data_IF_183400417396
#
_entry.id   IF_183400417396
#
_cell.length_a   1.000
_cell.length_b   1.000
_cell.length_c   1.000
_cell.angle_alpha   90.00
_cell.angle_beta   90.00
_cell.angle_gamma   90.00
#
_symmetry.space_group_name_H-M   'P 1'
#
loop_
_entity.id
_entity.type
_entity.pdbx_description
1 polymer ?
#
# COMPACT_ATOMS: atom_id res chain seq x y z
N UNK A 1 16.05 25.41 34.53
CA UNK A 1 16.62 24.24 35.54
C UNK A 1 17.20 22.99 34.52
N UNK A 2 18.12 23.29 34.04
CA UNK A 2 19.03 22.22 33.17
C UNK A 2 18.95 21.16 34.14
N UNK A 3 18.36 20.20 34.44
CA UNK A 3 18.30 19.04 35.01
C UNK A 3 18.96 17.85 34.02
N UNK A 4 20.16 17.72 34.58
CA UNK A 4 21.25 16.44 33.52
C UNK A 4 20.43 15.27 32.62
N UNK A 5 20.34 14.94 31.67
CA UNK A 5 19.92 13.88 30.70
C UNK A 5 21.12 13.52 30.86
N UNK A 6 21.99 12.28 31.18
CA UNK A 6 22.87 11.92 30.69
C UNK A 6 22.33 11.55 29.50
N UNK A 7 22.65 12.23 28.24
CA UNK A 7 22.50 12.08 26.98
C UNK A 7 22.67 10.81 26.52
N UNK A 8 21.40 9.67 26.30
CA UNK A 8 22.12 8.67 26.06
C UNK A 8 23.08 8.94 24.46
N UNK A 9 24.20 8.21 24.92
CA UNK A 9 25.02 8.14 23.29
C UNK A 9 24.62 7.17 22.47
N UNK A 10 23.72 7.90 21.45
CA UNK A 10 23.58 6.32 20.30
C UNK A 10 24.93 5.83 19.76
N UNK A 11 25.49 4.85 20.48
CA UNK A 11 26.73 4.05 19.47
C UNK A 11 26.74 2.95 18.73
N UNK A 12 25.77 3.57 17.75
CA UNK A 12 24.87 2.14 16.70
C UNK A 12 26.24 0.83 16.30
N UNK A 13 26.43 0.00 16.84
CA UNK A 13 27.51 -0.94 16.01
C UNK A 13 26.90 -1.14 14.27
N UNK A 14 28.03 -1.12 13.86
CA UNK A 14 28.10 -0.79 12.39
C UNK A 14 27.08 -0.27 11.60
N UNK A 15 26.62 1.58 12.08
CA UNK A 15 25.64 2.06 11.36
C UNK A 15 25.80 1.87 9.86
N UNK A 16 26.91 2.03 9.65
CA UNK A 16 27.01 2.04 7.62
C UNK A 16 26.68 0.97 7.39
N UNK A 17 27.17 -0.26 7.59
CA UNK A 17 26.88 -1.28 6.81
C UNK A 17 25.73 -2.02 7.04
N UNK A 18 24.97 -2.01 8.03
CA UNK A 18 23.41 -1.77 8.41
C UNK A 18 22.53 -1.08 7.60
N UNK A 19 22.70 -0.13 7.53
CA UNK A 19 21.89 1.45 6.83
C UNK A 19 22.01 0.73 5.10
N UNK A 20 23.26 0.28 4.82
CA UNK A 20 23.43 0.13 2.80
C UNK A 20 23.02 -1.55 2.72
N UNK A 21 22.96 -1.94 3.71
CA UNK A 21 22.48 -3.74 4.00
C UNK A 21 20.92 -3.16 3.80
N UNK A 22 20.35 -2.71 4.33
CA UNK A 22 18.39 -1.95 4.40
C UNK A 22 18.44 -1.60 3.16
N UNK A 23 19.44 -0.68 3.09
CA UNK A 23 18.92 0.37 1.21
C UNK A 23 18.86 -0.91 0.40
N UNK A 24 19.75 -1.68 0.41
CA UNK A 24 20.01 -2.50 -0.62
C UNK A 24 18.85 -3.53 -0.98
N UNK A 25 18.45 -3.94 0.66
CA UNK A 25 16.97 -4.70 0.49
C UNK A 25 15.65 -3.95 0.19
N UNK A 26 15.73 -2.94 0.46
CA UNK A 26 14.63 -2.10 -0.20
C UNK A 26 14.33 -2.05 -1.74
N UNK A 27 15.96 -1.72 -2.19
CA UNK A 27 15.80 -1.66 -3.50
C UNK A 27 15.49 -2.62 -3.94
N UNK A 28 16.05 -3.90 -3.62
CA UNK A 28 16.37 -5.51 -4.12
C UNK A 28 15.30 -5.97 -4.21
N UNK A 29 14.68 -6.08 -3.18
CA UNK A 29 13.45 -6.70 -2.56
C UNK A 29 11.93 -6.35 -2.07
N UNK A 30 11.81 -4.84 -2.50
CA UNK A 30 10.77 -4.47 -2.61
C UNK A 30 10.94 -3.04 -4.01
N UNK A 31 11.33 -2.62 -3.98
CA UNK A 31 11.23 -1.34 -5.36
C UNK A 31 11.65 -2.79 -6.83
N UNK A 32 12.66 -3.20 -7.01
CA UNK A 32 12.92 -3.77 -8.04
C UNK A 32 11.67 -4.76 -8.00
N UNK A 33 10.68 -5.98 -7.06
CA UNK A 33 9.76 -6.38 -7.63
C UNK A 33 8.68 -5.78 -7.59
N UNK A 34 8.11 -4.48 -7.52
CA UNK A 34 7.49 -3.73 -7.93
C UNK A 34 7.47 -2.97 -9.13
N UNK A 35 8.57 -2.97 -9.76
CA UNK A 35 8.42 -2.36 -10.73
C UNK A 35 8.93 -4.05 -11.92
N UNK A 36 9.24 -5.08 -12.03
CA UNK A 36 8.98 -6.47 -12.34
C UNK A 36 7.10 -6.61 -11.82
N UNK A 37 6.35 -6.33 -11.21
CA UNK A 37 4.88 -7.06 -11.17
C UNK A 37 4.22 -5.36 -12.12
N UNK A 38 4.72 -4.40 -12.27
CA UNK A 38 4.19 -4.15 -13.57
C UNK A 38 4.42 -4.06 -14.73
N UNK A 39 5.70 -5.05 -14.60
CA UNK A 39 6.20 -5.58 -16.53
C UNK A 39 5.44 -6.74 -16.41
N UNK A 40 4.65 -7.65 -15.25
CA UNK A 40 4.13 -8.89 -15.08
C UNK A 40 3.13 -8.78 -15.91
N UNK A 41 1.99 -7.26 -15.30
CA UNK A 41 0.56 -6.77 -15.54
C UNK A 41 0.83 -6.18 -17.07
N UNK A 42 1.53 -5.88 -17.46
CA UNK A 42 1.65 -5.05 -18.72
C UNK A 42 2.12 -6.43 -19.73
N UNK A 43 2.33 -7.92 -19.34
CA UNK A 43 2.52 -8.30 -20.21
C UNK A 43 3.68 -8.74 -20.71
N UNK A 44 4.68 -7.88 -20.28
CA UNK A 44 6.53 -7.91 -20.45
C UNK A 44 6.83 -8.92 -19.95
N UNK A 45 6.84 -10.41 -20.08
CA UNK A 45 7.07 -10.98 -19.17
C UNK A 45 8.97 -11.73 -19.38
N UNK A 46 9.37 -11.27 -20.29
CA UNK A 46 10.95 -11.16 -20.05
C UNK A 46 11.31 -10.36 -19.14
N UNK A 47 11.29 -8.94 -19.33
CA UNK A 47 11.46 -7.61 -18.26
C UNK A 47 11.47 -8.41 -16.80
N UNK A 48 10.34 -8.70 -17.04
CA UNK A 48 9.06 -9.30 -15.55
C UNK A 48 10.18 -10.53 -15.02
N UNK A 49 10.32 -11.32 -15.55
CA UNK A 49 11.71 -12.53 -15.24
C UNK A 49 12.67 -12.31 -14.77
N UNK A 50 13.22 -11.32 -15.35
CA UNK A 50 14.50 -10.70 -15.75
C UNK A 50 14.68 -10.03 -14.39
N UNK A 51 14.03 -9.07 -13.99
CA UNK A 51 13.96 -8.12 -12.07
C UNK A 51 13.34 -9.64 -11.29
N UNK A 52 12.70 -10.04 -11.63
CA UNK A 52 12.71 -11.31 -9.90
C UNK A 52 13.77 -11.96 -10.30
N UNK A 53 14.67 -12.64 -11.16
CA UNK A 53 15.82 -13.25 -11.40
C UNK A 53 17.06 -12.86 -10.49
N UNK A 54 16.69 -11.18 -9.81
CA UNK A 54 17.77 -9.80 -9.68
C UNK A 54 17.60 -10.31 -8.34
N UNK A 55 16.11 -10.27 -7.69
CA UNK A 55 15.65 -10.02 -6.28
C UNK A 55 15.69 -11.54 -5.57
N UNK A 56 15.59 -12.46 -6.63
CA UNK A 56 15.53 -13.83 -6.22
C UNK A 56 17.37 -14.46 -5.53
N UNK A 57 18.23 -13.78 -6.63
CA UNK A 57 19.35 -13.73 -6.34
C UNK A 57 19.84 -13.02 -5.15
N UNK A 58 19.39 -11.95 -5.09
CA UNK A 58 19.47 -11.51 -3.95
C UNK A 58 19.27 -11.67 -2.38
N UNK A 59 17.83 -12.07 -2.11
CA UNK A 59 16.97 -13.04 -1.58
C UNK A 59 17.65 -14.30 -0.87
N UNK A 60 18.26 -14.65 -1.91
CA UNK A 60 18.96 -16.19 -1.18
C UNK A 60 19.96 -16.03 -0.47
N UNK A 61 20.53 -14.85 -1.34
CA UNK A 61 21.89 -14.23 -0.43
C UNK A 61 22.06 -14.06 1.02
N UNK A 62 20.75 -12.72 0.88
CA UNK A 62 20.59 -12.62 2.17
C UNK A 62 20.40 -13.37 3.43
N UNK A 63 19.18 -14.47 2.62
CA UNK A 63 18.79 -15.48 3.81
C UNK A 63 19.85 -16.64 4.05
N UNK A 64 20.86 -16.48 3.33
CA UNK A 64 22.18 -17.28 4.14
C UNK A 64 22.84 -16.86 4.73
N UNK A 65 23.53 -15.50 4.15
CA UNK A 65 24.91 -15.04 4.72
C UNK A 65 24.82 -13.54 5.13
N UNK A 66 23.51 -12.96 4.74
CA UNK A 66 23.16 -11.83 5.55
C UNK A 66 22.33 -11.29 6.38
N UNK A 67 22.25 -12.03 7.69
CA UNK A 67 21.05 -11.69 8.87
C UNK A 67 21.31 -10.10 9.29
N UNK A 68 20.21 -10.23 9.44
CA UNK A 68 19.83 -8.70 10.39
C UNK A 68 19.61 -8.33 11.92
N UNK A 69 21.62 -8.55 12.69
CA UNK A 69 21.42 -8.77 14.16
C UNK A 69 20.99 -7.73 14.58
N UNK A 70 20.38 -8.01 15.94
CA UNK A 70 20.50 -6.80 16.46
C UNK A 70 21.38 -6.30 17.36
N UNK A 71 21.57 -5.95 18.53
CA UNK A 71 23.05 -5.44 19.81
C UNK A 71 22.98 -6.96 19.97
N UNK A 72 22.09 -7.54 20.46
CA UNK A 72 22.88 -8.95 20.99
C UNK A 72 23.02 -9.99 20.40
N UNK A 73 23.28 -9.47 18.72
CA UNK A 73 23.49 -10.44 17.99
C UNK A 73 22.77 -11.38 17.24
N UNK A 74 21.56 -11.65 17.88
CA UNK A 74 20.22 -11.75 17.42
C UNK A 74 19.46 -11.74 16.32
N UNK A 75 18.66 -12.21 15.32
CA UNK A 75 17.66 -12.01 14.45
C UNK A 75 16.16 -12.86 15.04
N UNK A 76 15.43 -11.66 15.09
CA UNK A 76 13.96 -12.01 14.93
C UNK A 76 13.67 -13.38 14.28
N UNK A 77 13.28 -14.36 14.80
CA UNK A 77 12.91 -15.32 14.22
C UNK A 77 11.34 -15.21 13.08
N UNK A 78 10.91 -14.62 13.10
CA UNK A 78 9.80 -13.59 12.30
C UNK A 78 10.53 -12.69 11.08
N UNK A 79 11.68 -12.43 11.24
CA UNK A 79 12.60 -11.67 10.29
C UNK A 79 13.21 -12.75 9.26
N UNK A 80 13.59 -13.73 9.88
CA UNK A 80 14.63 -14.34 9.24
C UNK A 80 13.34 -15.67 8.29
N UNK A 81 12.31 -16.02 9.31
CA UNK A 81 11.70 -16.54 8.18
C UNK A 81 10.63 -15.77 6.87
N UNK A 82 10.52 -14.88 7.20
CA UNK A 82 10.09 -13.81 6.10
C UNK A 82 10.84 -13.73 4.82
N UNK A 83 12.47 -13.75 5.29
CA UNK A 83 13.31 -13.84 4.31
C UNK A 83 13.66 -14.97 3.62
N UNK A 84 12.86 -16.25 3.95
CA UNK A 84 13.37 -17.51 3.41
C UNK A 84 11.67 -17.99 2.89
N UNK A 85 10.76 -17.29 3.21
CA UNK A 85 9.35 -17.24 3.34
C UNK A 85 9.21 -16.60 1.02
N UNK A 86 10.27 -15.49 1.32
CA UNK A 86 10.41 -14.34 0.22
C UNK A 86 10.97 -14.88 -0.78
N UNK A 87 12.16 -15.65 -0.28
CA UNK A 87 13.04 -16.61 -1.34
C UNK A 87 12.18 -17.85 -1.89
N UNK A 88 11.28 -18.77 -1.18
CA UNK A 88 11.01 -19.63 -2.04
C UNK A 88 9.71 -19.00 -3.01
N UNK A 89 8.87 -17.77 -2.52
CA UNK A 89 8.13 -16.84 -3.49
C UNK A 89 8.89 -16.83 -4.56
N UNK A 90 9.65 -15.93 -4.92
CA UNK A 90 10.34 -15.81 -5.86
C UNK A 90 10.79 -16.62 -6.30
N UNK A 91 11.44 -17.43 -6.00
CA UNK A 91 11.65 -18.36 -6.93
C UNK A 91 10.90 -19.00 -7.34
N UNK A 92 9.81 -19.59 -6.99
CA UNK A 92 8.30 -20.06 -7.62
C UNK A 92 8.03 -19.15 -8.60
N UNK A 93 7.79 -17.78 -8.10
CA UNK A 93 7.45 -16.58 -9.31
C UNK A 93 8.91 -16.72 -10.38
N UNK A 94 10.03 -17.08 -10.54
CA UNK A 94 11.40 -17.22 -11.35
C UNK A 94 10.57 -18.42 -12.22
N UNK A 95 10.42 -19.57 -11.66
CA UNK A 95 9.87 -20.56 -12.25
C UNK A 95 8.46 -20.23 -13.41
N UNK A 96 7.71 -19.69 -12.55
CA UNK A 96 6.62 -19.35 -13.50
C UNK A 96 6.81 -18.55 -14.53
N UNK A 97 7.70 -17.52 -14.34
CA UNK A 97 7.82 -16.46 -15.48
C UNK A 97 8.96 -17.29 -16.68
N UNK A 98 9.75 -18.42 -16.39
CA UNK A 98 10.23 -18.97 -17.49
C UNK A 98 9.60 -19.90 -17.84
N UNK A 99 8.45 -20.85 -17.65
CA UNK A 99 7.38 -21.50 -17.97
C UNK A 99 6.37 -20.41 -18.95
N UNK A 100 5.76 -19.49 -18.37
CA UNK A 100 5.30 -18.66 -19.70
C UNK A 100 6.17 -17.95 -20.52
N UNK A 101 7.56 -17.88 -20.62
CA UNK A 101 8.25 -17.40 -21.59
C UNK A 101 8.98 -18.39 -22.33
N UNK A 102 8.41 -19.54 -21.93
CA UNK A 102 9.61 -20.66 -22.98
C UNK A 102 11.18 -20.30 -22.98
N UNK A 103 11.73 -19.73 -22.17
CA UNK A 103 13.24 -19.96 -22.15
C UNK A 103 13.34 -20.12 -20.29
N UNK A 104 14.86 -20.83 -20.86
CA UNK A 104 15.51 -21.11 -19.46
C UNK A 104 15.71 -19.80 -18.55
N UNK A 105 16.41 -20.03 -17.24
CA UNK A 105 16.74 -19.00 -16.06
C UNK A 105 17.69 -17.76 -17.21
N UNK A 106 18.48 -18.47 -18.13
CA UNK A 106 19.86 -18.08 -18.63
C UNK A 106 19.00 -17.47 -20.20
N UNK A 107 17.94 -17.22 -20.29
CA UNK A 107 17.31 -16.96 -21.59
C UNK A 107 17.44 -17.22 -22.80
N UNK A 108 18.00 -18.80 -22.72
CA UNK A 108 17.96 -19.90 -23.86
C UNK A 108 16.70 -20.18 -24.10
N UNK A 109 16.50 -20.21 -25.29
CA UNK A 109 15.07 -21.13 -25.73
C UNK A 109 15.15 -22.32 -25.27
N UNK A 110 14.36 -23.21 -25.28
CA UNK A 110 13.80 -24.36 -24.91
C UNK A 110 13.76 -24.74 -26.32
N UNK A 111 14.62 -25.90 -26.64
CA UNK A 111 14.33 -26.64 -28.28
C UNK A 111 13.38 -27.60 -28.84
N UNK A 112 12.06 -26.40 -28.31
CA UNK A 112 10.88 -26.86 -28.65
C UNK A 112 10.45 -26.74 -30.08
N UNK A 113 9.84 -28.07 -31.07
CA UNK A 113 9.23 -27.96 -32.67
C UNK A 113 7.93 -27.36 -32.33
N UNK A 114 7.44 -27.26 -30.97
CA UNK A 114 5.96 -26.85 -31.39
C UNK A 114 6.08 -25.47 -30.43
N UNK A 115 5.00 -24.53 -31.09
CA UNK A 115 4.91 -23.18 -30.48
C UNK A 115 3.86 -23.14 -29.35
N UNK A 116 5.06 -23.35 -27.89
CA UNK A 116 4.35 -23.41 -26.43
C UNK A 116 3.24 -21.67 -26.43
N UNK A 117 2.05 -22.42 -25.79
CA UNK A 117 1.23 -21.15 -25.74
C UNK A 117 0.88 -21.20 -24.24
N UNK A 118 1.00 -20.15 -22.94
CA UNK A 118 0.97 -20.45 -22.09
C UNK A 118 -0.60 -20.50 -21.88
N UNK A 119 -1.11 -21.00 -20.59
CA UNK A 119 -2.72 -21.21 -20.35
C UNK A 119 -3.10 -19.70 -19.68
N UNK A 120 -4.11 -19.27 -19.97
CA UNK A 120 -4.54 -18.03 -19.37
C UNK A 120 -4.67 -18.39 -17.53
N UNK A 121 -4.78 -19.64 -17.30
CA UNK A 121 -4.60 -19.60 -15.64
C UNK A 121 -3.13 -19.08 -14.92
N UNK A 122 -2.20 -19.67 -15.94
CA UNK A 122 -0.56 -20.06 -15.51
C UNK A 122 -0.22 -18.76 -15.62
N UNK A 123 -0.84 -17.46 -16.89
CA UNK A 123 -0.71 -16.37 -17.03
C UNK A 123 -0.94 -15.00 -15.56
N UNK A 124 -2.78 -15.86 -15.19
CA UNK A 124 -2.98 -15.12 -13.78
C UNK A 124 -2.28 -15.63 -12.56
N UNK A 125 -1.93 -16.86 -12.24
CA UNK A 125 -0.87 -17.37 -11.59
C UNK A 125 0.37 -16.22 -11.25
N UNK A 126 1.03 -15.99 -12.57
CA UNK A 126 2.32 -15.66 -12.20
C UNK A 126 1.90 -14.15 -11.83
N UNK A 127 0.81 -13.16 -12.39
CA UNK A 127 0.38 -12.04 -12.07
C UNK A 127 0.27 -12.00 -10.49
N UNK A 128 -1.08 -12.81 -10.18
CA UNK A 128 -0.96 -12.54 -8.51
C UNK A 128 0.44 -13.28 -7.55
N UNK A 129 1.13 -14.07 -8.16
CA UNK A 129 2.34 -14.05 -7.40
C UNK A 129 3.55 -13.32 -7.71
N UNK A 130 3.93 -13.33 -8.27
CA UNK A 130 4.38 -11.44 -8.73
C UNK A 130 4.27 -10.36 -7.82
N UNK A 131 2.59 -9.65 -7.87
CA UNK A 131 2.15 -8.86 -7.04
C UNK A 131 2.39 -9.52 -5.49
N UNK A 132 2.09 -10.36 -4.89
CA UNK A 132 2.26 -11.29 -3.70
C UNK A 132 3.64 -10.86 -2.89
N UNK A 133 4.74 -10.88 -4.22
CA UNK A 133 6.25 -10.59 -3.82
C UNK A 133 6.30 -9.26 -2.97
N UNK A 134 5.82 -8.58 -3.86
CA UNK A 134 5.65 -7.08 -3.53
C UNK A 134 5.26 -6.55 -2.39
N UNK A 135 4.15 -7.39 -1.30
CA UNK A 135 3.58 -7.54 -0.41
C UNK A 135 4.56 -8.35 0.57
N UNK A 136 5.15 -9.07 0.17
CA UNK A 136 6.26 -9.78 1.39
C UNK A 136 7.42 -8.75 1.38
N UNK A 137 7.85 -8.24 0.19
CA UNK A 137 8.62 -7.42 0.31
C UNK A 137 8.85 -5.89 0.98
N UNK A 138 7.93 -6.00 1.20
CA UNK A 138 7.12 -4.94 2.35
C UNK A 138 7.53 -5.27 3.42
N UNK A 139 7.13 -6.46 3.98
CA UNK A 139 6.92 -6.44 5.23
C UNK A 139 8.53 -7.09 5.43
N UNK A 140 9.37 -7.36 4.35
CA UNK A 140 10.45 -7.82 4.87
C UNK A 140 11.45 -6.33 5.04
N UNK A 141 10.91 -5.13 4.35
CA UNK A 141 11.89 -4.00 4.37
C UNK A 141 11.58 -3.47 6.04
N UNK A 142 10.18 -3.74 6.15
CA UNK A 142 9.64 -3.35 7.43
C UNK A 142 9.89 -3.82 8.39
N UNK A 143 10.23 -4.89 8.67
CA UNK A 143 10.49 -5.82 9.63
C UNK A 143 12.20 -5.46 9.83
N UNK A 144 12.69 -5.46 8.43
CA UNK A 144 14.43 -5.22 8.92
C UNK A 144 14.91 -4.04 9.85
N UNK A 145 14.43 -2.91 10.16
CA UNK A 145 14.50 -1.96 11.13
C UNK A 145 14.48 -2.18 12.26
N UNK A 146 13.09 -3.17 12.51
CA UNK A 146 12.72 -4.03 13.90
C UNK A 146 13.59 -4.66 14.25
N UNK A 147 14.41 -5.57 13.02
CA UNK A 147 15.25 -6.65 14.00
C UNK A 147 16.55 -6.01 14.41
N UNK A 148 16.71 -4.74 13.47
CA UNK A 148 18.38 -4.06 13.50
C UNK A 148 18.30 -3.64 14.58
N UNK A 149 17.35 -3.18 15.21
CA UNK A 149 17.62 -2.43 16.86
C UNK A 149 16.91 -3.22 17.80
N UNK A 150 16.60 -4.18 17.88
CA UNK A 150 16.18 -5.64 18.77
C UNK A 150 14.69 -5.13 19.09
N UNK A 151 13.56 -4.45 18.49
CA UNK A 151 12.40 -4.10 19.06
C UNK A 151 11.55 -5.00 18.49
N UNK A 152 10.41 -5.34 19.14
CA UNK A 152 9.65 -6.28 19.06
C UNK A 152 9.43 -7.77 19.52
N UNK A 153 9.84 -7.44 20.94
CA UNK A 153 10.33 -9.20 21.62
C UNK A 153 9.45 -8.91 22.74
N UNK A 154 9.19 -10.67 23.04
CA UNK A 154 7.96 -10.16 24.28
C UNK A 154 7.04 -9.86 24.37
N UNK A 155 6.91 -9.07 25.47
CA UNK A 155 5.95 -8.53 26.12
C UNK A 155 5.56 -7.18 24.85
N UNK A 156 6.38 -6.66 24.32
CA UNK A 156 6.06 -5.45 23.31
C UNK A 156 5.38 -5.94 21.81
N UNK A 157 5.78 -7.84 21.21
CA UNK A 157 5.76 -8.20 20.00
C UNK A 157 4.18 -7.68 19.78
N UNK A 158 3.28 -7.73 20.38
CA UNK A 158 1.40 -7.82 20.46
C UNK A 158 1.33 -5.95 19.59
N UNK A 159 1.43 -5.38 20.22
CA UNK A 159 1.56 -4.10 20.30
C UNK A 159 2.48 -3.53 18.64
N UNK A 160 3.76 -3.79 18.94
CA UNK A 160 4.56 -4.18 17.89
C UNK A 160 3.49 -4.70 16.17
N UNK A 161 2.92 -5.94 16.50
CA UNK A 161 2.19 -5.89 14.93
C UNK A 161 1.00 -5.62 14.69
N UNK A 162 0.20 -5.35 15.42
CA UNK A 162 -1.39 -4.62 15.68
C UNK A 162 -0.66 -2.84 14.98
N UNK A 163 0.31 -2.21 14.83
CA UNK A 163 1.05 -1.21 14.71
C UNK A 163 1.62 -1.41 12.98
N UNK A 164 1.90 -2.85 13.00
CA UNK A 164 2.61 -3.12 11.39
C UNK A 164 1.74 -3.51 10.70
N UNK A 165 0.30 -4.29 11.22
CA UNK A 165 -0.36 -4.26 10.36
C UNK A 165 -1.48 -3.58 9.75
N UNK A 166 -1.65 -2.54 10.98
CA UNK A 166 -2.89 -1.89 10.89
C UNK A 166 -2.78 -1.07 9.91
N UNK A 167 -1.41 -0.24 10.36
CA UNK A 167 -0.67 0.68 9.99
C UNK A 167 -0.54 0.50 8.23
N UNK A 168 0.23 -0.85 7.55
CA UNK A 168 0.28 -1.23 6.33
C UNK A 168 -0.97 -1.43 5.60
N UNK A 169 -2.08 -1.88 6.33
CA UNK A 169 -3.29 -1.63 5.44
C UNK A 169 -3.83 -0.65 5.11
N UNK A 170 -3.70 0.75 6.29
CA UNK A 170 -4.23 2.22 5.93
C UNK A 170 -3.33 2.49 4.55
N UNK A 171 -2.12 2.35 4.78
CA UNK A 171 -0.77 2.15 3.06
C UNK A 171 -1.64 1.45 1.55
N UNK A 172 -1.94 0.25 2.35
CA UNK A 172 -2.92 -0.35 0.68
C UNK A 172 -3.84 -0.16 0.93
N UNK A 173 -4.65 0.62 1.45
CA UNK A 173 -5.81 0.68 1.22
C UNK A 173 -5.54 2.86 0.72
N UNK A 174 -4.46 2.96 0.92
CA UNK A 174 -4.11 4.28 -0.23
C UNK A 174 -3.94 4.10 -1.22
N UNK A 175 -3.20 3.26 -1.57
CA UNK A 175 -2.87 2.34 -2.83
C UNK A 175 -3.93 1.69 -3.35
N UNK A 176 -5.01 1.45 -3.09
CA UNK A 176 -6.34 0.78 -3.67
C UNK A 176 -7.35 2.11 -4.24
N UNK A 177 -6.79 3.04 -3.45
CA UNK A 177 -7.61 4.32 -4.10
C UNK A 177 -6.90 5.14 -4.65
N UNK A 178 -5.39 5.03 -5.04
CA UNK A 178 -4.73 5.63 -6.16
C UNK A 178 -4.98 4.87 -7.12
N UNK A 179 -4.68 3.37 -7.39
CA UNK A 179 -5.06 2.46 -8.43
C UNK A 179 -6.42 2.88 -8.95
N UNK A 180 -7.56 2.98 -8.13
CA UNK A 180 -8.63 3.32 -8.71
C UNK A 180 -9.42 4.61 -9.47
N UNK A 181 -8.11 5.27 -9.06
CA UNK A 181 -8.17 6.74 -9.97
C UNK A 181 -7.20 7.19 -10.81
N UNK A 182 -6.44 6.57 -10.45
CA UNK A 182 -4.92 6.88 -11.64
C UNK A 182 -5.71 5.72 -12.98
N UNK A 183 -6.39 4.50 -12.82
CA UNK A 183 -6.65 3.54 -13.88
C UNK A 183 -7.77 4.19 -14.87
N UNK A 184 -7.72 5.02 -16.09
CA UNK A 184 -8.47 5.52 -16.61
C UNK A 184 -10.27 4.70 -16.56
N UNK A 185 -9.88 2.94 -16.94
CA UNK A 185 -11.07 2.47 -16.90
C UNK A 185 -12.06 1.69 -15.95
N UNK A 186 -11.28 1.92 -14.77
CA UNK A 186 -11.66 1.90 -13.69
C UNK A 186 -12.41 3.04 -12.93
N UNK A 187 -11.96 4.32 -12.96
CA UNK A 187 -12.23 5.73 -12.49
C UNK A 187 -13.57 6.05 -13.19
N UNK A 188 -13.22 5.28 -15.08
CA UNK A 188 -14.29 5.78 -15.68
C UNK A 188 -15.31 4.89 -16.08
N UNK A 189 -15.54 4.27 -15.09
CA UNK A 189 -16.90 2.75 -15.29
C UNK A 189 -17.87 3.52 -15.15
N UNK A 190 -18.64 3.54 -16.37
CA UNK A 190 -20.48 4.28 -16.37
C UNK A 190 -21.07 2.78 -16.61
N UNK A 191 -21.83 2.14 -15.69
CA UNK A 191 -22.98 1.65 -15.82
C UNK A 191 -22.58 0.19 -15.83
N UNK A 192 -23.06 -0.98 -14.78
CA UNK A 192 -22.82 -1.71 -14.92
C UNK A 192 -22.03 -2.44 -13.05
N UNK A 193 -21.87 -2.16 -12.12
CA UNK A 193 -20.92 -2.68 -11.30
C UNK A 193 -21.53 -1.77 -10.04
N UNK A 194 -20.87 -2.25 -8.48
CA UNK A 194 -21.00 -1.58 -7.64
C UNK A 194 -19.68 -0.04 -7.78
N UNK A 195 -20.62 0.66 -6.51
CA UNK A 195 -19.36 1.77 -6.22
C UNK A 195 -18.39 1.79 -5.69
N UNK A 196 -17.21 2.33 -5.69
CA UNK A 196 -16.19 2.47 -4.77
C UNK A 196 -16.89 2.41 -3.33
N UNK A 197 -17.43 2.67 -2.50
CA UNK A 197 -17.94 2.99 -1.63
C UNK A 197 -18.67 1.51 -1.04
N UNK A 198 -19.27 0.93 -2.01
CA UNK A 198 -20.26 -0.03 -2.17
C UNK A 198 -18.49 -1.17 -1.28
N UNK A 199 -17.80 -1.49 -1.68
CA UNK A 199 -16.55 -2.44 -1.87
C UNK A 199 -15.75 -1.55 -0.51
N UNK A 200 -15.36 -0.49 -0.14
CA UNK A 200 -14.77 -0.04 1.23
C UNK A 200 -15.92 -0.23 2.10
N UNK A 201 -17.09 -0.01 2.32
CA UNK A 201 -17.98 -0.53 2.76
C UNK A 201 -17.64 -2.07 3.63
N UNK A 202 -17.58 -3.08 2.38
CA UNK A 202 -17.46 -4.61 2.47
C UNK A 202 -16.48 -4.74 2.91
N UNK A 203 -15.03 -4.35 2.32
CA UNK A 203 -14.02 -4.56 2.91
C UNK A 203 -14.22 -3.81 4.90
N UNK A 204 -14.32 -2.87 5.45
CA UNK A 204 -14.48 -2.34 6.63
C UNK A 204 -15.93 -3.39 7.50
N UNK A 205 -16.67 -3.56 6.76
CA UNK A 205 -17.73 -4.94 6.95
C UNK A 205 -16.65 -6.19 7.62
N UNK A 206 -16.00 -6.77 6.78
CA UNK A 206 -15.43 -7.80 7.06
C UNK A 206 -14.33 -7.77 8.05
N UNK A 207 -12.85 -6.25 8.22
CA UNK A 207 -12.37 -6.50 9.27
C UNK A 207 -12.96 -5.62 10.19
N UNK A 208 -13.62 -5.37 10.67
CA UNK A 208 -14.65 -4.75 11.39
C UNK A 208 -15.36 -5.96 12.22
N UNK A 209 -15.40 -7.18 11.86
CA UNK A 209 -16.45 -8.44 12.29
C UNK A 209 -14.78 -9.10 12.76
N UNK A 210 -13.86 -9.15 11.95
CA UNK A 210 -12.72 -10.17 13.04
C UNK A 210 -11.94 -9.18 13.73
N UNK A 211 -11.94 -8.23 13.70
CA UNK A 211 -11.43 -7.32 14.94
C UNK A 211 -12.15 -7.47 15.78
N UNK A 212 -13.36 -7.42 16.07
CA UNK A 212 -14.72 -7.20 17.12
C UNK A 212 -14.07 -8.29 17.72
N UNK A 213 -14.04 -9.69 17.05
CA UNK A 213 -14.28 -11.02 17.12
C UNK A 213 -13.19 -11.53 18.21
N UNK A 214 -11.66 -10.80 17.53
CA UNK A 214 -10.61 -11.83 17.36
C UNK A 214 -9.22 -11.09 18.75
N UNK A 215 -10.32 -9.27 18.84
CA UNK A 215 -9.02 -8.53 19.53
C UNK A 215 -9.05 -9.06 21.03
N UNK A 216 -10.21 -9.41 21.58
CA UNK A 216 -10.48 -9.71 22.94
C UNK A 216 -10.80 -11.64 22.89
N UNK A 217 -9.88 -12.39 23.96
CA UNK A 217 -10.89 -13.31 24.47
C UNK A 217 -11.73 -13.26 25.18
N UNK A 218 -13.37 -13.01 24.88
CA UNK A 218 -14.33 -13.16 24.93
C UNK A 218 -14.73 -13.87 25.96
N UNK A 219 -14.90 -13.94 27.28
CA UNK A 219 -15.52 -14.71 28.22
C UNK A 219 -14.39 -15.69 28.92
N UNK A 220 -13.13 -15.18 28.77
CA UNK A 220 -11.74 -16.11 28.78
C UNK A 220 -11.12 -15.42 30.05
N UNK A 221 -10.72 -13.90 29.65
CA UNK A 221 -10.27 -12.81 29.84
C UNK A 221 -11.02 -11.49 30.52
N UNK A 222 -10.30 -11.06 31.55
CA UNK A 222 -11.01 -9.87 32.26
C UNK A 222 -10.79 -8.40 31.71
N UNK A 223 -11.74 -7.41 31.19
CA UNK A 223 -11.31 -6.49 30.33
C UNK A 223 -10.55 -5.28 31.02
N UNK A 224 -9.38 -5.08 30.27
CA UNK A 224 -8.94 -3.82 30.18
C UNK A 224 -9.48 -2.76 29.77
N UNK A 225 -8.87 -1.40 30.09
CA UNK A 225 -9.37 -0.19 28.91
C UNK A 225 -9.23 -0.18 27.50
N UNK A 226 -7.79 -0.57 27.36
CA UNK A 226 -7.42 -0.91 26.09
C UNK A 226 -8.00 -1.99 25.06
N UNK A 227 -8.75 -3.13 25.92
CA UNK A 227 -9.21 -3.68 25.28
C UNK A 227 -10.87 -3.27 24.50
N UNK A 228 -11.47 -2.42 25.14
CA UNK A 228 -12.78 -1.89 25.30
C UNK A 228 -12.44 -1.01 24.25
N UNK A 229 -11.39 0.56 24.35
CA UNK A 229 -11.04 0.95 22.86
C UNK A 229 -10.68 0.15 21.75
N UNK A 230 -9.97 -0.94 21.57
CA UNK A 230 -9.77 -1.49 20.09
C UNK A 230 -10.93 -2.33 20.17
N UNK A 231 -11.59 -3.01 20.89
CA UNK A 231 -13.11 -3.62 19.97
C UNK A 231 -13.90 -2.83 19.72
N UNK A 232 -14.14 -1.94 20.23
CA UNK A 232 -14.95 -0.52 19.42
C UNK A 232 -14.42 -0.41 18.28
N UNK A 233 -13.38 -0.18 18.03
CA UNK A 233 -13.01 -0.03 17.03
C UNK A 233 -13.75 -0.89 15.65
N UNK A 234 -13.58 -1.86 16.23
CA UNK A 234 -14.28 -3.15 15.29
C UNK A 234 -15.72 -2.67 15.24
N UNK A 235 -16.20 -2.42 16.30
CA UNK A 235 -17.82 -2.29 16.54
C UNK A 235 -18.23 -1.63 15.36
N UNK A 236 -17.86 -0.13 15.21
CA UNK A 236 -18.44 1.08 14.54
C UNK A 236 -18.25 0.12 12.69
N UNK A 237 -16.87 0.07 12.31
CA UNK A 237 -16.49 -0.21 11.68
C UNK A 237 -17.49 -1.29 11.06
N UNK A 238 -17.95 -2.70 11.40
CA UNK A 238 -18.58 -3.64 10.84
C UNK A 238 -20.16 -2.89 10.72
N UNK A 239 -20.64 -2.44 12.16
CA UNK A 239 -22.02 -1.86 11.82
C UNK A 239 -22.18 -0.78 10.59
N UNK A 240 -21.19 0.56 10.38
CA UNK A 240 -21.40 1.16 9.34
C UNK A 240 -21.11 0.26 7.77
N UNK A 241 -20.37 -0.81 8.26
CA UNK A 241 -19.76 -1.35 6.85
C UNK A 241 -21.24 -1.64 6.25
N UNK A 242 -22.14 -2.47 7.30
CA UNK A 242 -23.06 -2.90 6.45
C UNK A 242 -24.17 -1.40 6.13
N UNK A 243 -24.11 -0.21 7.03
CA UNK A 243 -24.92 0.50 6.36
C UNK A 243 -24.51 0.95 5.30
N UNK A 244 -23.16 0.97 4.91
CA UNK A 244 -22.35 1.45 3.73
C UNK A 244 -23.00 0.75 2.84
N UNK A 245 -22.99 -0.71 2.69
CA UNK A 245 -23.32 -1.73 1.66
C UNK A 245 -24.62 -1.41 1.26
N UNK A 246 -25.62 -1.24 2.38
CA UNK A 246 -26.87 -1.01 2.15
C UNK A 246 -27.46 0.44 1.53
N UNK A 247 -27.12 0.90 1.78
CA UNK A 247 -27.05 2.61 1.05
C UNK A 247 -26.55 2.58 -0.45
N UNK A 248 -24.93 1.81 -0.76
CA UNK A 248 -24.84 1.84 -1.89
C UNK A 248 -25.20 0.10 -2.69
N UNK A 249 -26.21 -0.57 -2.28
CA UNK A 249 -26.86 -1.38 -2.51
C UNK A 249 -27.25 -1.21 -4.00
N UNK A 250 -27.82 -0.21 -4.64
CA UNK A 250 -28.08 0.31 -6.00
C UNK A 250 -26.97 0.25 -6.71
N UNK A 251 -26.78 -0.14 -8.05
CA UNK A 251 -25.65 0.59 -8.89
C UNK A 251 -25.20 1.77 -8.97
N UNK A 252 -23.90 1.68 -9.24
CA UNK A 252 -23.14 3.18 -8.83
C UNK A 252 -23.84 4.24 -8.06
N UNK A 253 -24.54 3.78 -7.14
CA UNK A 253 -24.72 4.52 -5.63
C UNK A 253 -23.61 4.82 -4.93
N UNK A 254 -22.77 6.23 -4.94
CA UNK A 254 -21.97 6.71 -3.79
C UNK A 254 -23.32 6.90 -2.31
N UNK A 255 -21.97 6.71 -1.38
CA UNK A 255 -22.27 7.11 -0.22
C UNK A 255 -21.02 7.64 0.92
N UNK A 256 -21.18 8.07 1.65
CA UNK A 256 -20.42 8.90 2.95
C UNK A 256 -19.86 7.91 3.84
N UNK A 257 -20.45 6.86 3.72
CA UNK A 257 -20.32 6.24 5.80
C UNK A 257 -18.91 5.78 5.73
N UNK A 258 -18.28 5.45 4.19
CA UNK A 258 -16.88 4.80 4.51
C UNK A 258 -15.94 5.80 5.14
N UNK A 259 -16.20 7.67 4.22
CA UNK A 259 -15.23 8.09 4.82
C UNK A 259 -15.84 8.76 6.47
N UNK A 260 -17.03 8.82 6.88
CA UNK A 260 -17.76 8.69 8.12
C UNK A 260 -16.68 7.82 9.01
N UNK A 261 -16.52 6.54 8.84
CA UNK A 261 -15.95 5.68 9.80
C UNK A 261 -14.22 6.22 9.38
N UNK A 262 -13.80 6.26 8.52
CA UNK A 262 -12.75 6.99 8.78
C UNK A 262 -12.23 8.25 9.86
N UNK A 263 -13.43 9.20 9.84
CA UNK A 263 -12.87 10.90 10.90
C UNK A 263 -13.62 9.70 12.06
N UNK A 264 -14.36 9.17 12.03
CA UNK A 264 -14.34 8.30 13.35
C UNK A 264 -13.60 7.84 14.10
N UNK A 265 -12.30 6.31 13.19
CA UNK A 265 -11.15 6.56 13.72
C UNK A 265 -10.69 6.79 14.07
N UNK A 266 -9.98 8.47 13.11
CA UNK A 266 -9.35 9.15 12.96
C UNK A 266 -9.64 10.15 14.49
N UNK A 267 -10.61 10.01 14.85
CA UNK A 267 -10.98 11.24 16.08
C UNK A 267 -10.93 9.92 17.52
N UNK A 268 -11.30 8.97 17.07
CA UNK A 268 -10.52 8.35 18.56
C UNK A 268 -9.61 7.67 18.81
N UNK A 269 -8.80 7.71 17.47
CA UNK A 269 -7.08 7.86 17.60
C UNK A 269 -6.60 8.68 18.06
N UNK A 270 -6.78 9.90 17.84
CA UNK A 270 -6.75 11.57 18.31
C UNK A 270 -6.52 11.22 19.81
N UNK A 271 -7.22 10.89 20.29
CA UNK A 271 -7.75 10.88 21.36
C UNK A 271 -6.82 9.84 22.56
N UNK A 272 -5.92 8.89 21.39
CA UNK A 272 -5.45 7.64 22.00
C UNK A 272 -4.51 8.12 23.20
N UNK A 273 -4.71 8.00 24.38
CA UNK A 273 -3.52 8.51 25.20
C UNK A 273 -2.25 7.52 25.58
N UNK A 274 -1.31 7.47 24.87
CA UNK A 274 -0.10 6.27 25.31
C UNK A 274 0.88 6.82 26.75
N UNK A 275 1.58 6.10 26.81
CA UNK A 275 2.40 6.10 28.14
C UNK A 275 3.67 6.86 27.69
N UNK A 276 4.26 7.23 26.96
CA UNK A 276 5.07 7.95 26.68
C UNK A 276 4.18 9.42 25.58
N UNK A 277 4.67 10.73 26.19
CA UNK A 277 4.07 11.75 25.77
C UNK A 277 4.06 11.47 23.68
N UNK A 278 5.39 11.50 23.43
CA UNK A 278 5.85 11.97 22.15
C UNK A 278 5.14 10.65 21.51
N UNK A 279 4.62 9.38 21.99
CA UNK A 279 3.50 8.35 21.18
C UNK A 279 2.15 9.01 21.21
N UNK A 280 1.99 9.66 22.53
CA UNK A 280 0.59 10.48 22.17
C UNK A 280 0.33 11.56 21.26
N UNK A 281 1.61 12.20 20.95
CA UNK A 281 1.15 13.18 19.63
C UNK A 281 1.57 12.72 18.58
N UNK A 282 1.88 11.60 18.39
CA UNK A 282 2.21 10.89 16.88
C UNK A 282 0.72 9.74 16.59
N UNK A 283 0.09 9.59 17.94
CA UNK A 283 -1.18 9.06 17.52
C UNK A 283 -2.25 10.35 17.80
N UNK A 284 -1.91 11.46 17.83
CA UNK A 284 -2.82 12.43 17.79
C UNK A 284 -2.90 12.89 16.13
N UNK A 285 -1.74 13.18 15.32
CA UNK A 285 -1.43 13.62 14.21
C UNK A 285 -1.91 12.43 13.25
N UNK A 286 -1.67 10.81 13.43
CA UNK A 286 -2.68 9.96 12.91
C UNK A 286 -3.30 10.27 12.73
N UNK A 287 -4.64 10.39 14.03
CA UNK A 287 -5.63 10.45 13.98
C UNK A 287 -5.99 11.80 13.14
N UNK A 288 -5.53 12.49 13.38
CA UNK A 288 -5.85 14.14 12.54
C UNK A 288 -5.48 14.08 11.23
N UNK A 289 -4.88 13.58 10.54
CA UNK A 289 -4.60 13.06 9.20
C UNK A 289 -5.61 12.17 8.87
N UNK A 290 -6.16 11.32 9.30
CA UNK A 290 -6.97 10.49 9.24
C UNK A 290 -8.42 10.90 8.59
N UNK A 291 -8.64 11.73 10.01
CA UNK A 291 -9.58 12.57 9.92
C UNK A 291 -9.90 13.71 8.38
N UNK A 292 -8.44 14.08 8.06
CA UNK A 292 -8.53 14.92 7.13
C UNK A 292 -8.43 13.95 5.32
N UNK A 293 -8.17 12.71 5.76
CA UNK A 293 -8.28 11.95 4.60
C UNK A 293 -9.81 12.00 4.38
N UNK A 294 -10.55 11.39 5.61
CA UNK A 294 -12.24 11.40 5.48
C UNK A 294 -12.86 12.47 5.12
N UNK A 295 -12.56 13.61 5.72
CA UNK A 295 -12.91 14.92 5.25
C UNK A 295 -13.08 15.31 3.72
N UNK A 296 -11.37 15.26 3.52
CA UNK A 296 -11.58 14.80 1.65
C UNK A 296 -12.02 14.34 0.94
N UNK A 297 -12.38 13.05 1.42
CA UNK A 297 -13.34 11.87 0.63
C UNK A 297 -14.57 12.48 0.65
N UNK A 298 -15.38 13.18 1.77
CA UNK A 298 -16.50 13.71 1.59
C UNK A 298 -16.91 14.51 0.67
N UNK A 299 -15.80 15.71 0.88
CA UNK A 299 -15.76 16.68 -0.29
C UNK A 299 -15.64 16.21 -1.74
N UNK A 300 -14.75 15.55 -2.13
CA UNK A 300 -15.02 14.76 -3.35
C UNK A 300 -16.03 14.12 -3.75
N UNK A 301 -16.89 13.50 -2.71
CA UNK A 301 -18.40 12.68 -3.35
C UNK A 301 -19.18 14.00 -3.28
N UNK A 302 -19.15 14.57 -2.47
CA UNK A 302 -20.30 15.99 -2.53
C UNK A 302 -20.07 16.48 -2.91
N UNK A 303 -19.07 16.98 -3.41
CA UNK A 303 -19.10 18.73 -3.75
C UNK A 303 -18.20 18.40 -5.21
N UNK A 304 -17.03 18.31 -5.42
CA UNK A 304 -16.35 17.84 -6.65
C UNK A 304 -16.70 16.99 -7.86
N UNK A 305 -17.42 15.81 -6.90
CA UNK A 305 -18.34 14.92 -7.92
C UNK A 305 -19.01 14.71 -8.49
N UNK A 306 -20.49 15.26 -7.06
CA UNK A 306 -21.56 15.88 -7.18
C UNK A 306 -22.27 14.08 -6.93
N UNK A 307 -21.94 12.86 -6.33
CA UNK A 307 -22.12 11.43 -6.72
C UNK A 307 -22.02 11.03 -7.79
N UNK A 308 -21.19 11.50 -8.93
CA UNK A 308 -20.68 10.74 -10.13
C UNK A 308 -19.81 10.19 -9.91
N UNK A 309 -19.38 9.26 -10.47
CA UNK A 309 -17.89 8.25 -10.60
C UNK A 309 -16.66 9.16 -11.07
N UNK A 310 -16.54 9.82 -11.80
CA UNK A 310 -15.57 10.47 -12.48
C UNK A 310 -16.07 11.61 -12.96
N UNK A 311 -15.09 12.76 -12.85
CA UNK A 311 -15.40 14.20 -14.07
C UNK A 311 -16.07 13.74 -15.05
N UNK A 312 -16.44 15.02 -15.41
CA UNK A 312 -17.02 15.06 -16.87
C UNK A 312 -16.29 14.81 -18.15
N UNK A 313 -14.92 15.45 -17.76
CA UNK A 313 -13.85 15.20 -18.49
C UNK A 313 -13.57 13.60 -18.23
N UNK A 314 -13.18 13.37 -17.73
CA UNK A 314 -12.48 11.56 -17.28
C UNK A 314 -11.51 11.72 -16.78
N UNK A 315 -11.02 13.03 -16.51
CA UNK A 315 -9.71 13.54 -16.35
C UNK A 315 -9.31 13.17 -14.55
N UNK A 316 -8.45 13.02 -14.01
CA UNK A 316 -7.86 13.31 -12.52
C UNK A 316 -7.71 14.76 -12.02
N UNK A 317 -8.53 15.69 -11.29
CA UNK A 317 -8.52 16.53 -10.42
C UNK A 317 -7.53 16.06 -9.23
N UNK A 318 -6.79 17.43 -9.38
CA UNK A 318 -5.47 17.47 -8.34
C UNK A 318 -6.32 17.11 -6.73
N UNK A 319 -7.37 17.86 -6.23
CA UNK A 319 -8.18 17.12 -5.23
C UNK A 319 -8.28 16.23 -4.58
N UNK A 320 -8.67 14.91 -6.20
CA UNK A 320 -8.97 13.63 -5.99
C UNK A 320 -7.11 12.74 -5.30
N UNK A 321 -6.18 13.44 -5.51
CA UNK A 321 -5.12 12.76 -4.37
C UNK A 321 -5.08 13.10 -3.20
N UNK A 322 -5.45 14.00 -2.49
CA UNK A 322 -5.49 14.23 -1.14
C UNK A 322 -5.74 13.10 -0.55
N UNK A 323 -7.32 11.87 -0.36
CA UNK A 323 -7.85 10.88 0.10
C UNK A 323 -6.88 10.08 0.20
N UNK A 324 -6.14 9.02 -0.93
CA UNK A 324 -5.01 8.13 -1.18
C UNK A 324 -4.15 8.49 -0.51
N UNK A 325 -3.20 9.88 -0.42
CA UNK A 325 -2.03 10.31 0.29
C UNK A 325 -2.35 10.61 1.87
N UNK A 326 -3.84 10.99 2.24
CA UNK A 326 -4.11 11.20 3.95
C UNK A 326 -3.59 9.27 4.27
N UNK A 327 -4.65 8.66 3.51
CA UNK A 327 -4.74 7.61 4.12
C UNK A 327 -2.85 6.79 3.94
N UNK A 328 -1.97 6.62 3.24
CA UNK A 328 -0.85 6.16 3.10
C UNK A 328 -0.15 7.27 4.40
N UNK A 329 0.35 8.48 4.25
CA UNK A 329 0.29 9.03 5.91
C UNK A 329 0.35 8.80 6.59
N UNK A 330 -1.46 8.73 7.15
CA UNK A 330 -1.71 8.17 8.45
C UNK A 330 -1.34 6.59 8.85
N UNK A 331 -1.32 6.07 7.58
CA UNK A 331 -0.55 4.43 7.51
C UNK A 331 1.00 4.18 8.04
N UNK A 332 1.66 5.35 7.61
CA UNK A 332 2.80 4.97 7.83
C UNK A 332 2.90 6.06 9.19
N UNK A 333 2.51 7.22 9.75
CA UNK A 333 2.61 7.65 10.60
C UNK A 333 2.24 6.24 11.81
N UNK A 334 1.09 5.61 11.98
CA UNK A 334 0.61 4.32 12.60
C UNK A 334 1.35 3.67 12.80
N UNK A 335 2.17 3.04 11.81
CA UNK A 335 3.67 2.32 11.75
C UNK A 335 4.61 2.85 12.60
N UNK A 336 5.04 4.38 12.19
CA UNK A 336 5.95 4.89 13.25
C UNK A 336 5.54 5.01 14.92
N UNK A 337 4.75 4.56 15.40
CA UNK A 337 4.16 4.71 16.40
C UNK A 337 4.44 4.06 17.36
N UNK A 338 5.30 2.72 17.37
CA UNK A 338 5.80 1.85 18.03
C UNK A 338 6.40 2.35 19.34
N UNK A 339 6.12 1.88 20.55
CA UNK A 339 6.65 1.99 21.80
C UNK A 339 8.15 2.19 21.84
N UNK A 340 8.75 0.89 21.75
CA UNK A 340 10.16 1.03 21.72
C UNK A 340 10.97 2.04 20.61
N UNK A 341 10.40 2.29 19.50
CA UNK A 341 10.86 2.57 18.60
C UNK A 341 10.78 4.28 19.37
N UNK A 342 9.70 4.65 19.63
CA UNK A 342 9.45 6.10 20.16
C UNK A 342 10.68 6.27 21.09
N UNK A 343 10.48 5.11 22.44
CA UNK A 343 11.58 5.47 23.38
C UNK A 343 12.97 6.04 22.81
N UNK A 344 13.11 5.34 21.79
CA UNK A 344 14.63 5.43 21.50
C UNK A 344 14.60 6.95 20.21
N UNK A 345 13.60 7.38 19.61
CA UNK A 345 13.47 8.81 18.89
C UNK A 345 13.66 9.58 20.34
N UNK A 346 13.03 9.54 21.52
CA UNK A 346 12.71 10.34 22.70
C UNK A 346 14.35 10.46 23.01
N UNK A 347 15.16 9.43 23.45
CA UNK A 347 16.30 8.70 23.73
C UNK A 347 17.37 9.81 23.29
N UNK A 348 17.35 10.00 21.26
CA UNK A 348 17.90 10.81 20.83
C UNK A 348 17.89 12.28 20.71
N UNK A 349 16.35 12.59 21.84
CA UNK A 349 16.53 13.81 21.90
C UNK A 349 15.49 14.79 20.61
N UNK A 350 15.25 13.95 20.06
CA UNK A 350 14.36 14.36 18.80
C UNK A 350 12.97 14.70 18.89
N UNK A 351 12.59 15.78 19.25
CA UNK A 351 11.40 16.47 19.25
C UNK A 351 9.91 15.62 18.57
N UNK A 352 8.73 15.48 18.87
CA UNK A 352 7.74 15.01 18.70
C UNK A 352 7.63 15.35 16.77
N UNK A 353 7.74 16.75 16.51
CA UNK A 353 7.31 17.45 15.77
C UNK A 353 8.19 17.24 14.40
N UNK A 354 9.49 17.08 14.53
CA UNK A 354 10.70 16.54 13.81
C UNK A 354 10.65 15.39 13.27
N UNK A 355 10.06 14.50 14.50
CA UNK A 355 10.08 12.98 13.99
C UNK A 355 8.63 13.04 13.29
N UNK A 356 7.85 13.60 13.37
CA UNK A 356 6.53 13.42 12.54
C UNK A 356 6.76 13.80 10.88
N UNK A 357 7.43 15.10 10.72
CA UNK A 357 7.74 16.04 9.49
C UNK A 357 8.62 14.54 8.62
N UNK A 358 9.53 13.66 9.01
CA UNK A 358 10.48 12.99 8.62
C UNK A 358 9.51 11.47 8.41
N UNK A 359 8.73 11.46 8.93
CA UNK A 359 7.68 10.65 8.83
C UNK A 359 6.67 10.44 7.80
N UNK A 360 6.06 11.98 7.96
CA UNK A 360 5.23 12.54 6.46
C UNK A 360 6.22 12.48 5.49
N UNK A 361 7.53 13.36 5.51
CA UNK A 361 8.39 12.70 4.11
C UNK A 361 8.40 11.45 3.10
N UNK A 362 8.50 10.11 4.33
CA UNK A 362 8.63 8.78 3.82
C UNK A 362 7.12 8.89 3.27
N UNK A 363 5.72 9.64 4.09
CA UNK A 363 4.53 9.08 3.22
C UNK A 363 4.61 9.45 1.84
N UNK A 364 4.85 10.80 1.73
CA UNK A 364 4.96 11.15 0.09
C UNK A 364 5.95 10.71 -0.75
N UNK A 365 6.99 9.95 -0.05
CA UNK A 365 7.77 9.44 -1.02
C UNK A 365 7.36 7.71 -1.58
N UNK A 366 6.73 7.21 -0.16
CA UNK A 366 5.93 5.74 -0.81
C UNK A 366 4.39 6.24 -1.77
N UNK A 367 3.79 7.44 -1.61
CA UNK A 367 2.59 7.90 -2.25
C UNK A 367 3.46 8.05 -3.79
N UNK A 368 4.49 8.99 -4.04
CA UNK A 368 5.05 9.20 -5.38
C UNK A 368 5.37 7.94 -6.28
N UNK A 369 6.02 6.53 -5.51
CA UNK A 369 6.71 5.48 -5.51
C UNK A 369 5.20 4.56 -6.37
N UNK A 370 4.02 4.66 -5.35
CA UNK A 370 3.26 4.27 -6.13
C UNK A 370 2.21 5.02 -7.33
N UNK A 371 2.33 6.28 -7.57
CA UNK A 371 1.63 7.17 -9.12
C UNK A 371 2.78 6.27 -9.84
N UNK A 372 4.18 6.36 -9.67
CA UNK A 372 5.39 5.77 -11.06
C UNK A 372 5.19 4.41 -10.97
N UNK A 373 4.76 3.77 -10.40
CA UNK A 373 4.79 2.60 -10.55
C UNK A 373 2.81 2.07 -11.30
N UNK A 374 2.31 2.80 -11.17
CA UNK A 374 0.93 3.21 -12.01
C UNK A 374 1.01 4.06 -13.43
N UNK A 375 1.51 5.16 -13.43
CA UNK A 375 2.02 5.70 -14.70
C UNK A 375 2.87 4.81 -15.15
N UNK A 376 3.97 4.28 -14.70
CA UNK A 376 4.79 2.96 -15.91
C UNK A 376 3.62 1.71 -16.66
N UNK A 377 2.97 1.62 -15.31
CA UNK A 377 2.15 0.36 -15.92
C UNK A 377 1.10 0.83 -17.25
N UNK A 378 0.54 2.42 -16.95
CA UNK A 378 -0.08 2.52 -18.10
C UNK A 378 0.90 2.98 -19.44
N UNK A 379 1.91 3.87 -19.28
CA UNK A 379 2.71 3.76 -20.04
C UNK A 379 2.83 2.58 -21.08
N UNK A 380 3.78 1.05 -20.45
CA UNK A 380 3.31 0.02 -20.92
C UNK A 380 2.40 -0.56 -21.59
N UNK A 381 1.30 0.06 -21.05
CA UNK A 381 0.07 -0.44 -21.97
C UNK A 381 -0.66 0.77 -23.20
N UNK A 382 0.06 1.32 -23.16
CA UNK A 382 -0.08 2.40 -24.44
C UNK A 382 -0.84 3.66 -23.92
N UNK A 383 -1.40 4.05 -22.74
CA UNK A 383 -1.80 5.13 -22.16
C UNK A 383 -1.12 5.89 -22.34
N UNK A 384 -1.95 7.71 -22.55
CA UNK A 384 -0.84 8.85 -22.06
C UNK A 384 -1.16 9.12 -20.53
N UNK A 385 -0.62 10.30 -20.06
CA UNK A 385 -0.60 10.56 -18.67
C UNK A 385 -2.17 11.31 -18.47
N UNK A 386 -3.07 11.52 -19.33
CA UNK A 386 -4.61 11.76 -19.50
C UNK A 386 -5.27 10.67 -19.35
N UNK A 387 -5.23 9.31 -19.42
CA UNK A 387 -5.56 8.39 -19.87
C UNK A 387 -6.09 7.98 -20.71
N UNK A 388 -5.40 8.42 -22.12
CA UNK A 388 -6.21 8.08 -23.09
C UNK A 388 -4.82 7.19 -23.85
N UNK A 389 -5.71 6.41 -25.04
CA UNK A 389 -4.52 5.41 -25.85
C UNK A 389 -3.95 6.30 -26.51
N UNK A 390 -2.90 6.30 -26.94
CA UNK A 390 -1.37 6.64 -27.87
C UNK A 390 -1.90 5.98 -28.54
N UNK A 391 -2.48 7.55 -29.96
CA UNK A 391 -2.33 6.56 -31.34
C UNK A 391 -4.25 7.45 -31.72
N UNK A 392 -5.01 6.90 -30.83
CA UNK A 392 -6.44 7.40 -31.08
C UNK A 392 -6.94 8.60 -31.34
N UNK A 393 -6.17 9.67 -30.53
CA UNK A 393 -6.40 11.47 -30.77
C UNK A 393 -5.76 11.72 -32.04
N UNK A 394 -5.30 11.10 -32.63
CA UNK A 394 -4.90 11.29 -34.46
C UNK A 394 -5.84 11.17 -35.30
N UNK A 395 -6.85 10.08 -35.48
CA UNK A 395 -7.77 9.85 -36.28
C UNK A 395 -8.90 10.97 -36.11
N UNK A 396 -9.18 11.40 -35.02
CA UNK A 396 -10.25 12.55 -34.39
C UNK A 396 -10.23 14.03 -34.91
N UNK A 397 -8.53 14.01 -35.30
CA UNK A 397 -7.75 15.49 -35.37
C UNK A 397 -7.52 16.20 -37.16
N UNK A 398 -7.89 15.04 -38.15
CA UNK A 398 -7.94 15.20 -39.61
C UNK A 398 -9.24 14.60 -40.18
N UNK A 399 -10.13 14.83 -40.01
CA UNK A 399 -11.64 15.05 -40.52
C UNK A 399 -12.20 16.39 -40.37
N UNK A 400 -12.18 17.08 -41.13
CA UNK A 400 -12.69 18.09 -41.60
C UNK A 400 -13.17 17.57 -42.89
N UNK A 401 -14.06 16.78 -42.76
CA UNK A 401 -15.42 16.52 -44.26
C UNK A 401 -16.12 17.20 -44.57
N UNK A 402 -15.40 18.63 -45.53
CA UNK A 402 -16.12 19.58 -45.80
C UNK A 402 -17.21 18.94 -46.79
N UNK A 403 -18.78 18.57 -46.32
CA UNK A 403 -19.82 18.59 -47.04
C UNK A 403 -20.24 19.92 -48.02
N UNK A 404 -19.32 19.93 -49.24
CA UNK A 404 -19.80 21.03 -49.62
C UNK A 404 -21.03 20.91 -50.48
N UNK A 405 -21.76 22.06 -50.71
CA UNK A 405 -22.81 22.07 -51.00
C UNK A 405 -23.18 21.19 -52.59
N UNK A 406 -24.11 20.69 -52.83
CA UNK A 406 -25.02 20.25 -53.51
C UNK A 406 -26.21 21.29 -53.91
N UNK A 407 -25.66 22.01 -54.57
CA UNK A 407 -26.73 22.95 -54.88
C UNK A 407 -28.08 22.34 -55.57
N UNK A 408 -29.24 22.88 -55.11
CA UNK A 408 -30.78 22.61 -55.76
C UNK A 408 -30.48 23.36 -57.34
N UNK A 409 -30.90 22.93 -58.18
CA UNK A 409 -30.99 23.91 -59.79
C UNK A 409 -32.01 23.11 -59.74
N UNK A 410 -33.58 23.22 -59.49
CA UNK A 410 -34.38 23.63 -60.80
C UNK A 410 -34.04 24.15 -61.86
N UNK A 411 -34.24 23.26 -63.06
CA UNK A 411 -34.88 23.62 -64.23
C UNK A 411 -34.98 22.17 -65.09
#
# INVERSE_FOLDING_TARGET
>A
MDMGDDKVEFHPVNAGSKTFHWITSLVLLLLVPSVASVFAFAERYHWSGLLHVVSLAYSAFESLFLAFPDPSNHENRTSKGTSWFLTWELGGTVLLASFITGKNLFGREAPSTTAFSPSRAAVRLYKTVSFTTVLTGWVRVCMAPVALFGFCYGRSTGQCIAHGIMGSSFVGYGFLLAWVLVIPWIRNRRGNGRSQEFWDSSLMCLWGIVNTFTEHRWGREGWSHGDYQHTSMGIIWWCGGMLGMWLSRRENTRNVVPAVLLIYTGYAMSEHSQHLEISTKVHAMFGLVLMAGGLTRIMEICFLLRDAAACDTGRVLAFQHFPPLCLVMSGVLFMSANEEQLEMVHGLGADHSSYILVVCGAGFVIYLWMLMMLALYLHLVGYDEDGQLRGYADITGHEDFELDTVSETEE
#
